data_IF_031169040296
#
_entry.id   IF_031169040296
#
_cell.length_a   1.000
_cell.length_b   1.000
_cell.length_c   1.000
_cell.angle_alpha   90.00
_cell.angle_beta   90.00
_cell.angle_gamma   90.00
#
_symmetry.space_group_name_H-M   'P 1'
#
loop_
_entity.id
_entity.type
_entity.pdbx_description
1 polymer ?
#
# COMPACT_ATOMS: atom_id res chain seq x y z
N UNK A 1 -11.09 2.31 5.91
CA UNK A 1 -11.29 3.18 4.50
C UNK A 1 -10.03 3.10 4.27
N UNK A 2 -9.29 3.54 2.78
CA UNK A 2 -8.00 3.87 2.55
C UNK A 2 -8.11 5.09 2.82
N UNK A 3 -6.61 5.97 3.40
CA UNK A 3 -6.41 6.96 3.17
C UNK A 3 -4.87 7.28 2.78
N UNK A 4 -4.69 8.46 1.72
CA UNK A 4 -3.57 8.65 1.07
C UNK A 4 -2.68 9.94 1.97
N UNK A 5 -1.52 9.54 2.54
CA UNK A 5 -1.28 10.56 3.38
C UNK A 5 0.28 10.96 2.71
N UNK A 6 1.01 12.42 2.65
CA UNK A 6 2.12 12.27 2.14
C UNK A 6 3.59 12.45 3.41
N UNK A 7 4.22 11.90 3.31
CA UNK A 7 5.12 11.73 4.05
C UNK A 7 6.09 12.95 4.19
N UNK A 8 6.76 13.49 5.29
CA UNK A 8 7.55 14.61 5.53
C UNK A 8 8.79 14.67 4.43
N UNK A 9 8.94 15.27 3.76
CA UNK A 9 10.39 15.10 2.84
C UNK A 9 10.73 16.39 2.53
N UNK A 10 12.47 16.10 2.95
CA UNK A 10 13.62 17.32 3.26
C UNK A 10 13.74 17.22 1.69
N UNK A 11 14.26 18.07 0.74
CA UNK A 11 14.68 18.17 -0.66
C UNK A 11 15.46 19.15 -0.43
N UNK A 12 16.99 18.46 -0.75
CA UNK A 12 18.31 19.49 -0.76
C UNK A 12 19.08 19.44 -2.68
N UNK A 13 20.31 19.80 -2.31
CA UNK A 13 21.21 19.38 -3.82
C UNK A 13 21.51 17.90 -3.43
N UNK A 14 21.59 17.58 -2.63
CA UNK A 14 21.75 16.10 -2.57
C UNK A 14 21.15 14.67 -2.64
N UNK A 15 19.83 15.34 -2.98
CA UNK A 15 18.30 14.45 -3.22
C UNK A 15 17.17 14.94 -2.07
N UNK A 16 16.30 13.83 -2.15
CA UNK A 16 14.93 14.53 -1.38
C UNK A 16 15.14 12.83 0.02
N UNK A 17 14.69 12.94 1.00
CA UNK A 17 14.51 11.94 2.32
C UNK A 17 13.12 12.52 2.48
N UNK A 18 12.42 11.39 2.93
CA UNK A 18 11.31 11.32 3.15
C UNK A 18 11.26 10.92 4.68
N UNK A 19 10.63 11.04 5.49
CA UNK A 19 10.38 10.33 7.05
C UNK A 19 8.83 10.34 7.31
N UNK A 20 8.75 8.78 7.83
CA UNK A 20 7.33 8.34 8.01
C UNK A 20 7.36 7.76 9.69
N UNK A 21 6.38 8.33 10.72
CA UNK A 21 6.58 8.19 11.67
C UNK A 21 5.38 7.82 12.41
N UNK A 22 4.43 8.37 13.17
CA UNK A 22 3.40 8.23 13.99
C UNK A 22 2.15 8.13 13.24
N UNK A 23 2.83 9.17 11.71
CA UNK A 23 1.24 8.92 10.93
C UNK A 23 0.52 7.81 10.07
N UNK A 24 1.72 6.73 10.51
CA UNK A 24 1.42 5.80 9.77
C UNK A 24 -0.10 4.54 10.42
N UNK A 25 0.13 5.25 11.96
CA UNK A 25 -0.76 5.26 12.81
C UNK A 25 -0.82 3.89 13.49
N UNK A 26 0.11 2.72 13.32
CA UNK A 26 0.39 1.28 13.62
C UNK A 26 1.85 1.02 13.74
N UNK A 27 2.11 0.06 14.65
CA UNK A 27 3.30 -0.64 14.98
C UNK A 27 3.61 -1.49 14.23
N UNK A 28 4.90 -1.07 13.39
CA UNK A 28 5.05 -2.22 12.11
C UNK A 28 5.25 -3.55 12.62
N UNK A 29 4.84 -4.42 12.09
CA UNK A 29 5.57 -5.91 12.55
C UNK A 29 5.97 -6.74 11.32
N UNK A 30 5.95 -5.80 10.16
CA UNK A 30 6.43 -6.83 8.54
C UNK A 30 7.15 -5.73 7.49
N UNK A 31 7.43 -5.84 7.17
CA UNK A 31 7.97 -5.08 6.03
C UNK A 31 7.94 -6.45 5.32
N UNK A 32 7.34 -5.72 3.92
CA UNK A 32 7.54 -6.57 2.19
C UNK A 32 7.65 -5.96 1.32
N UNK A 33 8.36 -5.85 -0.01
CA UNK A 33 8.37 -5.22 -0.65
C UNK A 33 8.64 -6.24 -1.75
N UNK A 34 7.96 -5.34 -3.11
CA UNK A 34 7.21 -6.23 -4.68
C UNK A 34 7.50 -5.65 -5.89
N UNK A 35 8.83 -6.30 -6.40
CA UNK A 35 9.46 -5.98 -7.48
C UNK A 35 9.28 -6.99 -8.64
N UNK A 36 10.06 -6.66 -9.56
CA UNK A 36 10.06 -7.44 -10.61
C UNK A 36 8.74 -7.84 -11.30
N UNK A 37 7.76 -6.84 -11.40
CA UNK A 37 6.18 -7.82 -11.28
C UNK A 37 6.21 -7.66 -12.29
N UNK A 38 5.25 -8.79 -12.86
CA UNK A 38 4.45 -9.12 -14.12
C UNK A 38 2.95 -9.85 -13.57
N UNK A 39 1.94 -8.77 -14.16
CA UNK A 39 0.65 -8.47 -13.69
C UNK A 39 0.15 -7.88 -12.65
N UNK A 40 -0.94 -8.44 -12.35
CA UNK A 40 -1.44 -8.35 -10.77
C UNK A 40 -1.38 -8.51 -10.12
N UNK A 41 -1.67 -7.95 -8.66
CA UNK A 41 -0.83 -8.91 -7.38
C UNK A 41 -2.14 -8.28 -5.83
N UNK A 42 -2.34 -9.19 -5.03
CA UNK A 42 -2.66 -8.72 -4.12
C UNK A 42 -4.67 -9.80 -4.17
N UNK A 43 -5.79 -8.88 -4.65
CA UNK A 43 -6.84 -8.75 -4.91
C UNK A 43 -7.38 -9.98 -3.04
N UNK A 44 -7.85 -9.28 -1.79
CA UNK A 44 -7.52 -9.39 -0.99
C UNK A 44 -7.71 -8.89 0.23
N UNK A 45 -8.60 -9.05 0.86
CA UNK A 45 -8.39 -7.74 2.42
C UNK A 45 -8.05 -8.64 3.69
N UNK A 46 -7.88 -7.90 4.64
CA UNK A 46 -7.62 -8.69 5.82
C UNK A 46 -8.18 -8.86 7.02
N UNK A 47 -8.33 -9.56 7.71
CA UNK A 47 -9.45 -9.46 9.24
C UNK A 47 -8.85 -8.47 10.29
N UNK A 48 -7.04 -8.04 10.17
CA UNK A 48 -6.58 -7.57 11.32
C UNK A 48 -5.62 -6.64 10.68
N UNK A 49 -4.85 -7.19 9.68
CA UNK A 49 -3.78 -6.19 9.18
C UNK A 49 -3.95 -4.89 8.38
N UNK A 50 -3.08 -4.15 9.33
CA UNK A 50 -3.38 -2.76 8.24
C UNK A 50 -2.12 -2.74 7.74
N UNK A 51 -1.98 -2.24 6.20
CA UNK A 51 -0.98 -1.77 5.64
C UNK A 51 -0.62 -0.82 5.17
N UNK A 52 0.42 0.10 4.97
CA UNK A 52 1.09 1.52 4.52
C UNK A 52 1.77 1.13 3.32
N UNK A 53 1.39 1.68 2.19
CA UNK A 53 1.83 1.40 0.70
C UNK A 53 2.51 2.57 0.26
N UNK A 54 3.78 2.27 0.00
CA UNK A 54 4.81 3.28 -0.59
C UNK A 54 5.54 2.60 -2.30
N UNK A 55 5.40 3.04 -3.18
CA UNK A 55 5.93 3.43 -4.44
C UNK A 55 7.12 3.91 -4.43
N UNK A 56 8.31 3.25 -4.04
CA UNK A 56 9.56 3.75 -3.86
C UNK A 56 10.13 4.46 -5.08
N UNK A 57 9.87 3.30 -6.36
CA UNK A 57 10.18 3.44 -7.31
C UNK A 57 9.08 3.47 -8.66
N UNK A 58 9.49 4.16 -9.76
CA UNK A 58 8.43 3.77 -10.51
C UNK A 58 7.05 4.50 -10.20
N UNK A 59 6.46 3.17 -11.01
CA UNK A 59 4.72 3.97 -10.37
C UNK A 59 3.43 2.27 -10.42
N UNK A 60 2.88 2.41 -9.53
CA UNK A 60 1.79 1.64 -9.77
C UNK A 60 0.00 2.16 -9.77
N UNK A 61 -0.68 1.47 -9.87
CA UNK A 61 -2.21 1.56 -9.36
C UNK A 61 -2.47 0.90 -8.28
N UNK A 62 -2.87 1.29 -7.15
CA UNK A 62 -3.62 0.33 -5.98
C UNK A 62 -5.13 0.59 -5.95
N UNK A 63 -6.00 -0.37 -5.97
CA UNK A 63 -7.85 -0.28 -6.59
C UNK A 63 -8.08 -0.95 -5.01
N UNK A 64 -8.76 -0.20 -4.70
CA UNK A 64 -9.87 -0.68 -3.09
C UNK A 64 -11.36 -0.83 -3.89
N UNK A 65 -11.55 -1.62 -3.52
CA UNK A 65 -12.86 -2.03 -4.20
C UNK A 65 -14.10 -2.64 -3.27
N UNK A 66 -15.28 -2.58 -3.01
CA UNK A 66 -16.24 -3.14 -2.45
C UNK A 66 -17.29 -3.53 -3.88
N UNK A 67 -18.47 -4.14 -3.02
CA UNK A 67 -19.31 -4.48 -4.33
C UNK A 67 -19.87 -3.25 -4.74
N UNK A 68 -20.22 -2.61 -4.39
CA UNK A 68 -20.74 -0.77 -4.58
C UNK A 68 -19.99 -0.15 -4.96
N UNK A 69 -18.54 0.22 -4.68
CA UNK A 69 -17.71 1.08 -4.79
C UNK A 69 -16.95 0.33 -5.55
N UNK A 70 -15.63 1.33 -6.49
CA UNK A 70 -14.19 1.50 -6.99
C UNK A 70 -13.41 2.66 -6.79
N UNK A 71 -12.60 2.58 -5.88
CA UNK A 71 -11.68 3.46 -6.13
C UNK A 71 -10.02 3.30 -6.26
N UNK A 72 -9.26 3.81 -7.38
CA UNK A 72 -8.13 3.63 -7.32
C UNK A 72 -7.15 5.12 -6.94
N UNK A 73 -6.36 4.80 -5.86
CA UNK A 73 -5.38 5.70 -6.33
C UNK A 73 -3.77 5.04 -7.09
N UNK A 74 -2.97 6.15 -7.75
CA UNK A 74 -1.76 5.80 -8.43
C UNK A 74 -0.76 6.28 -7.22
N UNK A 75 0.39 5.54 -7.37
CA UNK A 75 1.23 5.87 -6.51
C UNK A 75 2.35 6.03 -7.62
N UNK A 76 3.03 7.16 -7.87
CA UNK A 76 4.16 7.86 -8.65
C UNK A 76 5.12 8.51 -7.97
N UNK A 77 5.11 8.79 -6.17
CA UNK A 77 6.17 9.16 -5.87
C UNK A 77 6.02 8.57 -4.46
N UNK A 78 7.51 8.45 -4.19
CA UNK A 78 7.95 8.09 -3.30
C UNK A 78 7.37 8.76 -1.26
N UNK A 79 7.24 9.76 -1.63
CA UNK A 79 6.44 10.30 -0.66
C UNK A 79 4.81 10.21 -0.24
N UNK A 80 4.49 9.84 -0.76
CA UNK A 80 2.41 9.13 -0.48
C UNK A 80 2.76 7.63 -0.74
N UNK A 81 1.50 7.75 0.69
CA UNK A 81 1.86 6.45 1.49
C UNK A 81 0.45 6.65 1.70
N UNK A 82 -0.45 5.32 1.14
CA UNK A 82 -1.49 4.56 1.41
C UNK A 82 -1.75 4.08 2.10
N UNK A 83 -2.70 4.18 3.11
CA UNK A 83 -2.39 3.62 4.46
C UNK A 83 -4.35 3.25 4.26
N UNK A 84 -3.83 1.43 4.31
CA UNK A 84 -5.45 0.98 4.20
C UNK A 84 -5.68 -0.44 5.38
N UNK A 85 -7.14 0.19 6.21
CA UNK A 85 -7.55 -0.36 6.62
C UNK A 85 -7.81 -1.84 6.33
N UNK A 86 -8.21 -2.58 7.58
CA UNK A 86 -8.36 -4.36 7.29
C UNK A 86 -9.17 -4.76 6.14
N UNK A 87 -10.16 -3.79 6.26
CA UNK A 87 -11.74 -5.11 5.79
C UNK A 87 -11.17 -3.80 3.97
N UNK A 88 -10.41 -3.25 3.91
CA UNK A 88 -9.91 -2.45 2.65
C UNK A 88 -9.40 -3.79 1.61
N UNK A 89 -10.21 -3.88 1.03
CA UNK A 89 -10.04 -4.95 -0.60
C UNK A 89 -9.32 -4.61 -1.49
N UNK A 90 -7.89 -4.67 -2.03
CA UNK A 90 -7.41 -4.30 -2.71
C UNK A 90 -6.77 -5.22 -3.89
N UNK A 91 -6.55 -4.47 -4.68
CA UNK A 91 -5.64 -5.08 -6.42
C UNK A 91 -4.21 -4.56 -6.17
N UNK A 92 -3.24 -4.75 -6.42
CA UNK A 92 -1.94 -4.12 -7.12
C UNK A 92 -1.54 -4.59 -7.97
N UNK A 93 -2.08 -2.92 -9.40
CA UNK A 93 -1.47 -3.45 -10.31
C UNK A 93 -1.28 -2.06 -11.87
N UNK A 94 -0.72 -2.08 -12.99
CA UNK A 94 -0.32 -1.20 -13.55
C UNK A 94 1.35 -1.15 -13.17
N UNK A 95 2.24 -1.90 -12.97
CA UNK A 95 3.69 -1.43 -12.89
C UNK A 95 4.04 -1.10 -13.19
N UNK A 96 4.97 -0.19 -13.12
CA UNK A 96 5.94 0.47 -14.62
C UNK A 96 6.91 -0.77 -14.39
N UNK A 97 7.56 -0.47 -15.55
CA UNK A 97 9.02 -0.91 -15.35
C UNK A 97 9.95 -0.59 -14.30
N UNK A 98 10.62 -1.49 -13.33
CA UNK A 98 11.19 -1.48 -12.31
C UNK A 98 10.43 -0.72 -11.21
N UNK A 99 9.38 -0.86 -11.73
CA UNK A 99 8.38 -0.22 -10.24
C UNK A 99 8.82 -1.37 -8.53
N UNK A 100 8.88 -0.49 -7.72
CA UNK A 100 9.03 -1.16 -6.55
C UNK A 100 8.07 -0.55 -5.23
N UNK A 101 7.10 -1.95 -4.76
CA UNK A 101 6.32 -1.24 -3.90
C UNK A 101 6.72 -2.02 -2.72
N UNK A 102 6.86 -0.72 -1.76
CA UNK A 102 7.15 -1.03 -0.03
C UNK A 102 6.00 -1.02 1.08
N UNK A 103 5.71 -2.45 1.46
CA UNK A 103 4.36 -2.72 2.46
C UNK A 103 4.85 -2.69 3.75
N UNK A 104 4.25 -1.68 4.92
CA UNK A 104 4.55 -1.71 5.71
C UNK A 104 3.40 -2.46 6.66
N UNK A 105 3.63 -3.33 7.64
CA UNK A 105 2.28 -4.02 7.85
C UNK A 105 2.12 -4.43 9.35
N UNK A 106 1.08 -3.86 10.26
CA UNK A 106 0.83 -4.12 11.50
C UNK A 106 1.10 -5.56 12.15
N UNK A 107 0.89 -6.37 11.66
CA UNK A 107 1.08 -7.67 11.94
C UNK A 107 2.01 -8.76 11.09
N UNK A 108 2.59 -9.61 12.21
CA UNK A 108 3.21 -10.60 11.60
C UNK A 108 2.39 -11.55 10.67
N UNK A 109 3.00 -12.16 8.91
CA UNK A 109 1.95 -13.00 8.36
C UNK A 109 1.53 -14.15 9.11
N UNK A 110 0.15 -14.26 8.88
CA UNK A 110 -0.97 -15.30 9.22
C UNK A 110 -1.87 -15.74 7.87
N UNK A 111 -1.61 -16.58 7.55
CA UNK A 111 -2.63 -17.20 6.60
C UNK A 111 -3.99 -17.08 6.34
N UNK A 112 -4.27 -17.53 7.81
CA UNK A 112 -5.60 -16.94 8.24
C UNK A 112 -6.25 -15.38 8.38
N UNK A 113 -5.34 -14.75 7.79
CA UNK A 113 -5.81 -13.31 8.15
C UNK A 113 -6.76 -12.87 7.15
N UNK A 114 -6.82 -13.55 5.75
CA UNK A 114 -7.16 -13.28 4.29
C UNK A 114 -8.92 -13.31 4.10
N UNK A 115 -8.97 -12.26 3.59
CA UNK A 115 -10.45 -12.53 3.13
C UNK A 115 -10.59 -12.16 1.84
N UNK A 116 -11.09 -12.99 0.84
CA UNK A 116 -10.65 -13.45 -0.56
C UNK A 116 -11.94 -13.19 -1.56
N UNK A 117 -13.18 -12.92 -0.97
CA UNK A 117 -14.22 -12.26 -1.05
C UNK A 117 -14.11 -10.49 -1.37
N UNK A 118 -14.92 -9.76 -2.14
CA UNK A 118 -15.10 -8.55 -2.27
C UNK A 118 -15.45 -8.24 -1.05
N UNK A 119 -15.92 -7.20 -0.21
CA UNK A 119 -17.03 -7.09 0.87
C UNK A 119 -18.14 -6.09 0.16
N UNK A 120 -19.43 -6.18 0.70
CA UNK A 120 -20.33 -5.39 0.97
C UNK A 120 -20.46 -3.69 0.51
N UNK A 121 -19.56 -3.54 1.04
CA UNK A 121 -19.79 -2.23 1.06
C UNK A 121 -19.63 -1.49 2.66
#
# INVERSE_FOLDING_TARGET
MAKLITAKTITDRRGSLSVLEREIGFVIKRVFYIYDVLGSRGGHAHHKTKLCLICLGGSCEITIKTKQTTQTYTLDNPAQCLILEPSDYHTMQKFSKNATLLALASEAYDANDYITEVPNG
#
